data_IF_976802669647
#
_entry.id   IF_976802669647
#
_cell.length_a   1.000
_cell.length_b   1.000
_cell.length_c   1.000
_cell.angle_alpha   90.00
_cell.angle_beta   90.00
_cell.angle_gamma   90.00
#
_symmetry.space_group_name_H-M   'P 1'
#
loop_
_entity.id
_entity.type
_entity.pdbx_description
1 polymer ?
#
# COMPACT_ATOMS: atom_id res chain seq x y z
N UNK A 1 11.77 43.02 17.53
CA UNK A 1 11.16 41.76 17.12
C UNK A 1 11.08 41.34 15.82
N UNK A 2 11.80 40.57 15.56
CA UNK A 2 11.79 39.77 14.14
C UNK A 2 10.26 39.43 13.61
N UNK A 3 9.48 39.85 12.55
CA UNK A 3 8.01 40.20 12.01
C UNK A 3 8.28 38.60 11.41
N UNK A 4 7.02 37.91 12.00
CA UNK A 4 7.04 36.88 10.99
C UNK A 4 6.70 36.80 9.12
N UNK A 5 7.35 36.22 8.74
CA UNK A 5 6.63 35.98 7.22
C UNK A 5 5.11 36.45 6.88
N UNK A 6 4.57 36.82 6.13
CA UNK A 6 3.16 37.07 5.42
C UNK A 6 2.88 35.80 5.52
N UNK A 7 3.52 35.06 5.31
CA UNK A 7 2.73 33.21 4.87
C UNK A 7 2.77 32.27 6.10
N UNK A 8 4.08 32.45 6.94
CA UNK A 8 3.50 32.15 8.15
C UNK A 8 2.13 32.20 8.84
N UNK A 9 1.98 33.86 9.03
CA UNK A 9 0.52 34.08 9.41
C UNK A 9 -0.58 33.76 8.65
N UNK A 10 -0.40 33.63 7.28
CA UNK A 10 -1.67 33.37 6.97
C UNK A 10 -2.10 31.67 6.72
N UNK A 11 -0.69 30.76 6.88
CA UNK A 11 -0.66 29.62 7.52
C UNK A 11 -1.31 29.27 8.89
N UNK A 12 -0.53 29.96 9.76
CA UNK A 12 -1.40 29.73 10.80
C UNK A 12 -2.30 30.62 11.70
N UNK A 13 -3.10 31.09 10.90
CA UNK A 13 -4.49 31.82 10.61
C UNK A 13 -5.49 31.18 10.02
N UNK A 14 -5.13 30.09 9.08
CA UNK A 14 -5.90 28.90 8.11
C UNK A 14 -5.69 27.64 8.82
N UNK A 15 -4.19 27.30 9.69
CA UNK A 15 -4.29 26.01 10.48
C UNK A 15 -5.31 25.11 11.08
N UNK A 16 -6.26 25.80 11.48
CA UNK A 16 -8.00 24.91 12.11
C UNK A 16 -8.08 23.99 10.44
N UNK A 17 -8.54 24.75 9.46
CA UNK A 17 -9.29 24.35 8.22
C UNK A 17 -8.52 23.18 7.41
N UNK A 18 -6.79 23.88 7.95
CA UNK A 18 -5.54 22.53 7.52
C UNK A 18 -6.32 21.34 8.21
N UNK A 19 -5.81 21.31 9.08
CA UNK A 19 -6.19 19.74 10.29
C UNK A 19 -7.48 19.41 10.03
N UNK A 20 -8.56 19.85 9.56
CA UNK A 20 -9.96 19.56 9.81
C UNK A 20 -10.16 19.03 8.17
N UNK A 21 -9.22 19.56 7.07
CA UNK A 21 -9.29 18.52 5.72
C UNK A 21 -8.49 17.73 5.63
N UNK A 22 -7.31 17.35 6.63
CA UNK A 22 -6.66 16.41 7.07
C UNK A 22 -7.34 15.44 7.66
N UNK A 23 -7.58 15.71 8.90
CA UNK A 23 -8.52 14.50 9.15
C UNK A 23 -9.81 13.88 8.40
N UNK A 24 -10.66 15.06 7.84
CA UNK A 24 -11.51 14.27 7.09
C UNK A 24 -11.30 13.62 6.26
N UNK A 25 -10.18 13.47 5.45
CA UNK A 25 -9.55 13.24 3.88
C UNK A 25 -8.75 11.98 4.18
N UNK A 26 -8.29 12.08 5.29
CA UNK A 26 -7.66 10.72 6.25
C UNK A 26 -8.42 9.13 6.20
N UNK A 27 -9.60 10.13 7.24
CA UNK A 27 -11.00 9.06 7.42
C UNK A 27 -11.68 8.85 6.58
N UNK A 28 -11.78 9.23 5.62
CA UNK A 28 -12.27 8.96 3.93
C UNK A 28 -11.44 7.62 3.10
N UNK A 29 -10.48 8.38 3.25
CA UNK A 29 -9.36 7.23 2.48
C UNK A 29 -9.69 5.90 3.54
N UNK A 30 -8.94 5.92 4.91
CA UNK A 30 -8.94 4.91 5.94
C UNK A 30 -9.96 4.13 5.71
N UNK A 31 -11.44 4.62 5.47
CA UNK A 31 -12.89 4.05 5.86
C UNK A 31 -12.24 2.61 3.85
N UNK A 32 -12.50 3.69 3.03
CA UNK A 32 -11.97 2.78 1.74
C UNK A 32 -10.65 1.65 2.04
N UNK A 33 -9.68 1.75 2.37
CA UNK A 33 -8.57 1.09 2.36
C UNK A 33 -8.89 0.18 3.07
N UNK A 34 -9.50 0.27 4.27
CA UNK A 34 -10.52 -1.32 4.92
C UNK A 34 -10.54 -1.67 4.46
N UNK A 35 -11.96 -1.29 3.70
CA UNK A 35 -12.86 -1.87 2.97
C UNK A 35 -12.40 -2.83 1.93
N UNK A 36 -11.31 -2.54 1.28
CA UNK A 36 -10.47 -3.56 0.46
C UNK A 36 -9.34 -4.08 1.22
N UNK A 37 -8.71 -4.37 2.38
CA UNK A 37 -8.63 -4.89 3.55
C UNK A 37 -9.21 -6.27 3.43
N UNK A 38 -10.62 -5.80 4.28
CA UNK A 38 -11.14 -6.97 4.15
C UNK A 38 -11.55 -7.88 3.18
N UNK A 39 -11.65 -7.15 1.92
CA UNK A 39 -11.88 -8.00 0.49
C UNK A 39 -10.72 -9.13 0.36
N UNK A 40 -10.00 -8.17 0.16
CA UNK A 40 -8.23 -9.39 0.18
C UNK A 40 -8.28 -10.10 1.16
N UNK A 41 -8.10 -9.73 2.85
CA UNK A 41 -8.06 -11.26 3.77
C UNK A 41 -9.07 -12.00 3.88
N UNK A 42 -10.26 -11.97 3.34
CA UNK A 42 -11.71 -12.68 3.03
C UNK A 42 -11.12 -14.01 1.83
N UNK A 43 -10.66 -13.51 0.78
CA UNK A 43 -10.08 -13.93 -0.49
C UNK A 43 -8.82 -14.90 -0.21
N UNK A 44 -7.64 -14.21 0.83
CA UNK A 44 -6.26 -15.25 1.36
C UNK A 44 -7.29 -16.19 1.94
N UNK A 45 -7.78 -15.94 3.15
CA UNK A 45 -8.23 -16.68 3.90
C UNK A 45 -9.21 -18.27 3.00
N UNK A 46 -9.99 -17.79 1.99
CA UNK A 46 -10.64 -18.67 1.15
C UNK A 46 -9.74 -19.50 0.56
N UNK A 47 -8.52 -19.32 -0.03
CA UNK A 47 -7.53 -19.71 -0.98
C UNK A 47 -6.90 -20.98 0.77
N UNK A 48 -6.56 -20.21 1.68
CA UNK A 48 -6.00 -20.71 3.11
C UNK A 48 -7.04 -22.28 3.32
N UNK A 49 -8.18 -21.91 3.00
CA UNK A 49 -9.38 -23.14 3.40
C UNK A 49 -9.33 -23.98 2.01
N UNK A 50 -9.52 -23.81 1.34
CA UNK A 50 -9.51 -24.33 -0.08
C UNK A 50 -7.74 -25.46 -0.25
N UNK A 51 -7.22 -24.81 -0.06
CA UNK A 51 -5.64 -25.66 -0.15
C UNK A 51 -5.32 -26.04 1.39
N UNK A 52 -5.45 -26.16 2.60
CA UNK A 52 -5.30 -26.70 3.80
C UNK A 52 -3.17 -27.48 3.63
N UNK A 53 -3.15 -28.16 2.32
CA UNK A 53 -2.61 -29.11 2.16
C UNK A 53 -0.51 -27.95 1.92
N UNK A 54 -1.06 -27.08 1.41
CA UNK A 54 -0.04 -26.09 1.10
C UNK A 54 0.62 -25.26 2.82
N UNK A 55 0.06 -25.57 3.62
CA UNK A 55 0.27 -24.71 4.73
C UNK A 55 0.73 -23.39 5.12
N UNK A 56 0.04 -22.40 4.10
CA UNK A 56 -0.23 -21.51 3.76
C UNK A 56 -1.11 -20.72 5.36
N UNK A 57 -0.43 -19.64 6.21
CA UNK A 57 -1.18 -18.95 6.95
C UNK A 57 -0.86 -17.51 6.65
N UNK A 58 -1.79 -16.59 7.22
CA UNK A 58 -1.64 -15.23 7.57
C UNK A 58 -1.18 -14.88 9.03
N UNK A 59 0.25 -13.95 8.67
CA UNK A 59 0.70 -13.50 9.72
C UNK A 59 0.12 -12.39 10.23
N UNK A 60 -1.32 -12.75 11.35
CA UNK A 60 -1.86 -11.62 11.95
C UNK A 60 -0.97 -10.62 12.93
N UNK A 61 0.16 -11.01 13.08
CA UNK A 61 0.89 -9.90 14.13
C UNK A 61 1.42 -8.77 13.31
N UNK A 62 1.89 -9.16 11.69
CA UNK A 62 2.81 -8.14 11.11
C UNK A 62 1.99 -7.78 10.06
N UNK A 63 0.68 -8.08 9.97
CA UNK A 63 -0.48 -7.74 9.37
C UNK A 63 -0.79 -5.88 10.09
N UNK A 64 -0.75 -4.89 9.02
CA UNK A 64 -1.29 -3.95 9.70
C UNK A 64 -2.59 -3.53 9.08
N UNK A 65 -3.50 -3.65 9.51
CA UNK A 65 -4.73 -3.42 9.71
C UNK A 65 -4.86 -1.35 9.57
N UNK A 66 -4.86 -0.63 8.53
CA UNK A 66 -4.56 1.21 8.19
C UNK A 66 -3.90 1.29 9.03
N UNK A 67 -2.44 1.62 8.54
CA UNK A 67 -1.38 2.46 9.34
C UNK A 67 -1.54 3.41 8.86
N UNK A 68 -1.68 4.88 9.64
CA UNK A 68 -1.76 6.38 9.40
C UNK A 68 -0.19 6.73 9.98
N UNK A 69 0.09 7.59 9.03
CA UNK A 69 1.54 8.28 9.38
C UNK A 69 1.24 9.83 8.91
N UNK A 70 1.36 10.34 9.50
CA UNK A 70 1.23 12.07 9.11
C UNK A 70 2.21 12.97 9.40
N UNK A 71 3.24 13.67 8.37
CA UNK A 71 4.27 14.72 8.54
C UNK A 71 5.52 13.84 10.02
N UNK A 72 6.06 12.63 9.07
CA UNK A 72 6.72 12.09 10.51
C UNK A 72 8.08 13.20 11.16
N UNK A 73 8.15 13.35 12.44
CA UNK A 73 9.35 13.97 12.89
C UNK A 73 10.23 13.06 13.01
N UNK A 74 11.57 13.33 12.38
CA UNK A 74 12.44 12.36 12.36
C UNK A 74 13.66 13.50 13.26
N UNK A 75 13.76 12.34 14.48
CA UNK A 75 15.07 13.29 15.43
C UNK A 75 16.10 13.06 14.62
N UNK A 76 17.44 14.28 14.20
CA UNK A 76 18.47 14.14 14.16
C UNK A 76 19.05 13.60 14.77
N UNK A 77 20.10 12.61 14.26
CA UNK A 77 20.94 11.73 14.63
C UNK A 77 22.19 12.88 15.08
N UNK A 78 22.50 12.89 16.11
CA UNK A 78 23.49 14.18 16.16
C UNK A 78 23.44 15.51 16.74
N UNK A 79 24.30 16.22 17.03
CA UNK A 79 24.48 17.46 17.81
C UNK A 79 24.54 18.74 16.85
N UNK A 80 24.37 17.77 15.33
CA UNK A 80 24.09 19.37 14.07
C UNK A 80 23.41 19.19 13.54
N UNK A 81 22.26 18.49 12.96
CA UNK A 81 21.04 18.28 12.08
C UNK A 81 19.98 19.09 13.53
N UNK A 82 18.85 19.68 13.01
CA UNK A 82 17.91 20.36 13.61
C UNK A 82 16.87 19.29 12.59
N UNK A 83 15.77 18.69 14.02
CA UNK A 83 14.81 17.61 13.76
C UNK A 83 14.16 18.08 12.86
N UNK A 84 13.54 17.72 11.78
CA UNK A 84 12.49 18.42 11.09
C UNK A 84 10.92 17.28 10.77
N UNK A 85 10.27 18.27 10.81
CA UNK A 85 8.54 17.41 10.05
C UNK A 85 8.76 17.44 8.40
N UNK A 86 8.90 15.76 8.03
CA UNK A 86 9.07 15.49 6.58
C UNK A 86 7.44 15.97 6.04
N UNK A 87 7.49 16.66 4.52
CA UNK A 87 6.40 16.25 4.07
C UNK A 87 5.85 14.96 3.51
N UNK A 88 5.61 14.44 4.30
CA UNK A 88 5.27 12.68 4.08
C UNK A 88 3.75 12.48 4.57
N UNK A 89 2.62 11.95 4.11
CA UNK A 89 1.75 11.07 4.10
C UNK A 89 1.89 10.00 3.61
N UNK A 90 1.63 8.60 4.91
CA UNK A 90 1.16 7.21 4.75
C UNK A 90 -0.20 6.80 5.46
N UNK A 91 -1.34 6.59 4.07
CA UNK A 91 -2.07 5.69 4.41
C UNK A 91 -1.88 4.28 4.33
N UNK A 92 -2.24 3.34 5.08
CA UNK A 92 -2.16 1.99 4.03
C UNK A 92 -2.55 0.86 4.63
N UNK A 93 -3.36 -0.38 4.51
CA UNK A 93 -3.16 -1.21 4.51
C UNK A 93 -2.13 -2.43 4.17
N UNK A 94 -1.64 -3.67 5.13
CA UNK A 94 -0.67 -4.77 4.82
C UNK A 94 -0.78 -5.99 4.93
N UNK A 95 -1.53 -6.66 4.53
CA UNK A 95 -1.97 -7.99 4.42
C UNK A 95 -0.40 -9.09 4.48
N UNK A 96 0.09 -9.52 5.19
CA UNK A 96 0.83 -10.43 4.90
C UNK A 96 0.31 -12.09 5.16
N UNK A 97 0.75 -13.41 4.37
CA UNK A 97 0.74 -14.71 4.19
C UNK A 97 1.89 -15.11 3.65
N UNK A 98 2.08 -16.16 4.58
CA UNK A 98 3.16 -17.21 4.10
C UNK A 98 3.26 -18.68 4.22
N UNK A 99 3.86 -19.55 4.41
CA UNK A 99 4.17 -21.19 4.31
C UNK A 99 5.61 -21.06 4.69
N UNK A 100 5.37 -22.20 5.97
CA UNK A 100 6.29 -23.01 6.63
C UNK A 100 7.10 -24.20 6.14
N UNK A 101 8.13 -24.19 5.91
CA UNK A 101 8.67 -25.71 5.67
C UNK A 101 9.78 -26.12 6.63
N UNK A 102 9.79 -26.91 7.45
CA UNK A 102 11.16 -27.90 8.56
C UNK A 102 10.80 -25.78 9.53
N UNK A 103 9.68 -25.39 9.85
CA UNK A 103 10.24 -23.71 10.87
C UNK A 103 10.61 -22.74 9.80
N UNK A 104 10.93 -22.93 9.06
CA UNK A 104 11.66 -21.75 8.08
C UNK A 104 10.56 -21.25 7.17
N UNK A 105 10.25 -19.84 7.30
CA UNK A 105 9.28 -18.98 5.87
C UNK A 105 9.87 -19.49 4.66
N UNK A 106 8.85 -20.17 3.60
CA UNK A 106 9.77 -20.56 2.66
C UNK A 106 9.43 -19.91 1.21
N UNK A 107 7.77 -19.60 1.71
CA UNK A 107 7.09 -18.39 0.50
C UNK A 107 6.70 -17.40 1.54
N UNK A 108 6.54 -16.36 0.87
CA UNK A 108 5.92 -14.97 1.86
C UNK A 108 5.62 -13.92 0.63
N UNK A 109 4.39 -13.29 1.06
CA UNK A 109 3.86 -12.51 0.20
C UNK A 109 3.21 -11.49 1.07
N UNK A 110 3.22 -10.10 0.69
CA UNK A 110 2.19 -9.07 1.40
C UNK A 110 1.59 -8.65 0.21
N UNK A 111 0.36 -8.18 0.76
CA UNK A 111 -0.38 -7.20 -0.38
C UNK A 111 -0.53 -6.07 0.33
N UNK A 112 -0.17 -5.25 -0.09
CA UNK A 112 -0.16 -3.46 0.40
C UNK A 112 -0.89 -2.33 -0.42
N UNK A 113 -2.46 -2.17 0.34
CA UNK A 113 -2.67 -0.96 -0.14
C UNK A 113 -2.97 0.18 0.62
N UNK A 114 -2.91 1.31 -0.22
CA UNK A 114 -2.57 2.75 0.08
C UNK A 114 -2.51 3.48 -0.38
N UNK A 115 -1.88 4.70 0.10
CA UNK A 115 -1.94 6.01 -0.48
C UNK A 115 -0.54 6.34 0.35
N UNK A 116 0.20 7.26 -0.41
CA UNK A 116 1.45 7.41 -0.38
C UNK A 116 2.04 9.20 -1.20
N UNK A 117 2.07 10.14 0.01
CA UNK A 117 2.39 11.51 -1.00
C UNK A 117 4.10 11.64 -0.02
N UNK A 118 5.02 12.32 -0.89
CA UNK A 118 6.29 12.31 0.01
C UNK A 118 6.81 13.55 -0.92
N UNK A 119 6.98 14.70 -0.05
CA UNK A 119 7.60 15.75 -0.94
C UNK A 119 7.02 16.25 -2.37
N UNK A 120 7.39 16.36 -3.65
CA UNK A 120 6.64 17.36 -4.85
C UNK A 120 6.53 15.86 -5.70
N UNK A 121 7.48 14.16 -5.08
CA UNK A 121 7.67 13.40 -5.94
C UNK A 121 6.98 12.25 -6.37
N UNK A 122 6.06 12.13 -4.96
CA UNK A 122 5.22 10.84 -4.76
C UNK A 122 3.73 11.75 -4.48
N UNK A 123 2.38 11.33 -5.40
CA UNK A 123 1.32 11.60 -4.81
C UNK A 123 0.76 10.40 -5.19
N UNK A 124 0.04 9.15 -4.82
CA UNK A 124 -0.02 8.04 -5.54
C UNK A 124 -1.12 6.97 -4.51
N UNK A 125 -2.17 6.82 -4.96
CA UNK A 125 -2.77 5.11 -4.73
C UNK A 125 -2.44 4.21 -5.35
N UNK A 126 -2.05 3.39 -4.51
CA UNK A 126 -1.07 2.05 -4.64
C UNK A 126 -1.81 0.62 -4.44
N UNK A 127 -1.95 0.03 -5.47
CA UNK A 127 -2.29 -1.82 -5.17
C UNK A 127 -0.85 -2.31 -5.03
N UNK A 128 -0.16 -3.28 -4.41
CA UNK A 128 0.86 -3.53 -4.19
C UNK A 128 0.60 -5.50 -4.29
N UNK A 129 1.19 -5.93 -4.18
CA UNK A 129 1.75 -7.13 -4.10
C UNK A 129 3.40 -7.50 -4.16
N UNK A 130 3.95 -7.85 -3.19
CA UNK A 130 5.52 -8.28 -2.76
C UNK A 130 5.36 -9.25 -2.63
N UNK A 131 6.90 -10.18 -2.78
CA UNK A 131 7.36 -11.30 -2.41
C UNK A 131 8.38 -10.88 -1.77
N UNK A 132 8.58 -11.70 -0.46
CA UNK A 132 9.28 -11.76 0.47
C UNK A 132 10.63 -12.07 0.42
N UNK A 133 11.60 -11.49 1.69
CA UNK A 133 13.13 -11.41 1.20
C UNK A 133 14.13 -13.10 1.28
N UNK A 134 13.47 -13.65 1.40
CA UNK A 134 13.61 -15.23 2.09
C UNK A 134 13.61 -16.12 1.08
N UNK A 135 14.28 -16.08 0.20
CA UNK A 135 14.45 -17.77 -1.15
C UNK A 135 13.18 -17.70 -1.86
N UNK A 136 12.31 -16.77 -1.94
CA UNK A 136 11.33 -17.28 -2.39
C UNK A 136 11.41 -17.92 -3.90
N UNK A 137 10.34 -18.70 -3.94
CA UNK A 137 9.91 -19.17 -5.19
C UNK A 137 9.59 -18.46 -6.09
N UNK A 138 9.96 -17.38 -7.06
CA UNK A 138 10.05 -16.16 -7.58
C UNK A 138 9.03 -16.74 -9.02
N UNK A 139 8.99 -18.04 -9.23
CA UNK A 139 8.20 -18.41 -10.61
C UNK A 139 7.10 -18.03 -10.38
N UNK A 140 6.25 -18.35 -10.18
CA UNK A 140 4.80 -18.18 -9.81
C UNK A 140 5.09 -16.18 -10.08
N UNK A 141 5.48 -15.44 -9.02
CA UNK A 141 5.86 -14.38 -9.20
C UNK A 141 6.12 -14.08 -10.41
N UNK A 142 6.84 -14.39 -11.39
CA UNK A 142 7.32 -14.06 -12.35
C UNK A 142 6.79 -14.60 -13.90
N UNK A 143 5.70 -15.31 -13.51
CA UNK A 143 4.42 -15.74 -14.36
C UNK A 143 3.94 -15.20 -14.03
N UNK A 144 3.34 -13.92 -13.21
CA UNK A 144 2.31 -13.21 -13.20
C UNK A 144 2.44 -11.77 -13.97
N UNK A 145 4.34 -11.26 -13.66
CA UNK A 145 4.13 -10.77 -13.88
C UNK A 145 4.95 -10.42 -16.03
N UNK A 146 5.35 -11.73 -16.50
CA UNK A 146 5.09 -11.84 -17.69
C UNK A 146 4.03 -12.08 -18.20
N UNK A 147 3.14 -11.89 -17.74
CA UNK A 147 1.35 -12.47 -18.48
C UNK A 147 1.03 -11.29 -18.46
N UNK A 148 1.02 -10.33 -17.60
CA UNK A 148 0.36 -9.07 -17.26
C UNK A 148 -0.38 -8.80 -18.44
N UNK A 149 -1.88 -8.41 -19.00
CA UNK A 149 -2.26 -8.05 -20.47
C UNK A 149 -2.38 -6.88 -20.58
N UNK A 150 -2.17 -6.60 -22.30
CA UNK A 150 -1.83 -5.21 -22.72
C UNK A 150 -3.21 -4.41 -21.94
N UNK A 151 -4.17 -4.60 -22.06
CA UNK A 151 -5.18 -4.44 -21.61
C UNK A 151 -5.18 -3.45 -19.97
N UNK A 152 -4.45 -4.21 -19.19
CA UNK A 152 -4.70 -3.44 -18.20
C UNK A 152 -3.16 -2.86 -17.79
N UNK A 153 -2.30 -2.45 -18.74
CA UNK A 153 -1.04 -1.82 -19.16
C UNK A 153 -1.42 -0.50 -19.71
N UNK A 154 -2.22 -0.31 -20.50
CA UNK A 154 -2.64 0.76 -20.70
C UNK A 154 -3.83 1.52 -19.89
N UNK A 155 -4.40 0.61 -19.10
CA UNK A 155 -5.64 1.07 -18.09
C UNK A 155 -4.83 1.61 -16.98
N UNK A 156 -3.92 1.28 -16.71
CA UNK A 156 -3.15 1.26 -15.23
C UNK A 156 -1.80 1.87 -15.55
N UNK A 157 -1.52 2.90 -14.65
CA UNK A 157 -0.01 3.17 -14.55
C UNK A 157 0.70 2.07 -13.73
N UNK A 158 1.59 0.93 -14.33
CA UNK A 158 1.70 -0.53 -13.49
C UNK A 158 3.68 0.07 -13.24
N UNK A 159 4.18 -0.43 -11.94
CA UNK A 159 5.37 -0.50 -11.51
C UNK A 159 5.83 -2.00 -11.58
N UNK A 160 7.27 -2.46 -11.93
CA UNK A 160 7.43 -4.39 -11.78
C UNK A 160 8.89 -4.20 -11.42
N UNK A 161 9.28 -3.98 -10.52
CA UNK A 161 10.19 -4.58 -10.29
C UNK A 161 10.45 -6.05 -9.47
N UNK A 162 11.69 -6.64 -9.35
CA UNK A 162 12.41 -7.94 -9.18
C UNK A 162 11.57 -8.80 -8.20
N UNK A 163 10.46 -8.11 -7.09
CA UNK A 163 9.84 -9.04 -5.74
C UNK A 163 8.45 -8.23 -5.85
N UNK A 164 8.21 -7.06 -6.40
CA UNK A 164 7.20 -6.51 -6.97
C UNK A 164 6.35 -5.65 -7.91
N UNK A 165 5.39 -6.03 -7.56
CA UNK A 165 4.11 -5.63 -8.65
C UNK A 165 2.83 -4.47 -8.04
N UNK A 166 2.66 -3.07 -8.82
CA UNK A 166 2.07 -2.40 -8.08
C UNK A 166 1.63 -1.46 -9.56
N UNK A 167 0.02 -1.39 -9.23
CA UNK A 167 -0.83 -0.73 -9.77
C UNK A 167 -0.77 0.49 -9.23
N UNK A 168 -1.25 2.03 -9.79
CA UNK A 168 -0.91 3.40 -9.13
C UNK A 168 -2.17 3.88 -9.60
N UNK A 169 -2.59 4.81 -9.03
CA UNK A 169 -3.53 5.94 -9.57
C UNK A 169 -2.66 7.10 -9.14
N UNK A 170 -2.76 8.56 -9.98
CA UNK A 170 -2.49 9.27 -9.62
C UNK A 170 -3.96 10.18 -9.05
N UNK A 171 -4.03 10.75 -7.92
CA UNK A 171 -4.90 11.49 -7.68
C UNK A 171 -5.32 13.13 -8.45
N UNK A 172 -6.37 13.10 -8.58
CA UNK A 172 -6.71 14.52 -9.45
C UNK A 172 -8.03 15.02 -8.69
N UNK A 173 -8.38 16.11 -9.31
CA UNK A 173 -9.59 16.65 -8.56
C UNK A 173 -10.76 15.44 -9.58
N UNK A 174 -10.58 14.88 -10.25
CA UNK A 174 -11.74 13.84 -10.95
C UNK A 174 -11.83 12.32 -10.20
N UNK A 175 -10.86 12.38 -8.97
CA UNK A 175 -10.72 11.24 -8.50
C UNK A 175 -11.96 10.40 -8.32
N UNK A 176 -12.58 9.38 -8.01
CA UNK A 176 -14.24 9.06 -7.42
C UNK A 176 -13.30 7.53 -7.22
N UNK A 177 -14.21 7.10 -6.34
CA UNK A 177 -14.52 5.80 -5.54
C UNK A 177 -14.29 4.78 -6.40
N UNK A 178 -15.41 4.85 -6.99
CA UNK A 178 -15.40 3.83 -8.38
C UNK A 178 -14.28 4.21 -9.10
N UNK A 179 -13.53 4.76 -9.70
CA UNK A 179 -11.98 4.99 -10.09
C UNK A 179 -10.96 3.42 -9.17
N UNK A 180 -11.21 4.08 -7.68
CA UNK A 180 -10.00 3.22 -7.01
C UNK A 180 -10.69 1.59 -6.87
N UNK A 181 -11.83 1.44 -6.82
CA UNK A 181 -12.67 0.24 -7.20
C UNK A 181 -12.40 -0.22 -8.19
N UNK A 182 -12.12 0.17 -9.34
CA UNK A 182 -12.01 -0.74 -10.45
C UNK A 182 -10.18 -0.80 -10.45
N UNK A 183 -10.18 -0.09 -10.24
CA UNK A 183 -8.16 -0.27 -9.88
C UNK A 183 -8.24 -1.96 -8.87
N UNK A 184 -8.50 -1.73 -7.91
CA UNK A 184 -8.81 -2.27 -6.57
C UNK A 184 -8.97 -4.15 -7.15
N UNK A 185 -10.21 -4.18 -7.99
CA UNK A 185 -10.58 -5.01 -8.83
C UNK A 185 -9.97 -5.66 -9.61
N UNK A 186 -9.26 -4.95 -10.88
CA UNK A 186 -8.46 -5.39 -11.92
C UNK A 186 -6.87 -5.72 -11.38
N UNK A 187 -6.50 -5.10 -10.09
CA UNK A 187 -5.43 -5.89 -9.15
C UNK A 187 -5.58 -7.10 -8.04
N UNK A 188 -7.17 -7.53 -7.99
CA UNK A 188 -7.80 -9.04 -7.53
C UNK A 188 -7.50 -9.69 -8.66
N UNK A 189 -8.03 -9.20 -9.81
CA UNK A 189 -8.84 -10.45 -10.91
C UNK A 189 -7.23 -10.72 -11.31
N UNK A 190 -6.07 -9.97 -12.17
CA UNK A 190 -5.14 -9.93 -12.74
C UNK A 190 -4.07 -10.24 -11.71
N UNK A 191 -4.16 -10.25 -10.78
CA UNK A 191 -2.72 -10.47 -9.61
C UNK A 191 -3.31 -10.90 -8.62
N UNK A 192 -3.34 -10.57 -7.81
CA UNK A 192 -3.63 -11.58 -6.67
C UNK A 192 -4.14 -12.82 -6.99
N UNK A 193 -5.42 -13.12 -7.63
CA UNK A 193 -6.12 -14.49 -8.00
C UNK A 193 -5.27 -15.30 -8.63
N UNK A 194 -4.54 -14.89 -9.96
CA UNK A 194 -3.52 -15.23 -10.40
C UNK A 194 -2.27 -15.98 -9.74
N UNK A 195 -1.72 -15.58 -8.68
CA UNK A 195 -0.94 -16.06 -7.66
C UNK A 195 -1.57 -17.16 -6.72
N UNK A 196 -3.00 -16.61 -6.42
CA UNK A 196 -3.34 -17.51 -5.49
C UNK A 196 -3.42 -18.95 -6.01
N UNK A 197 -4.28 -18.88 -7.42
CA UNK A 197 -4.55 -20.24 -8.15
C UNK A 197 -2.85 -20.83 -8.71
N UNK A 198 -1.73 -20.02 -8.97
CA UNK A 198 -0.71 -21.27 -9.19
C UNK A 198 -0.12 -21.22 -8.14
N UNK A 199 -0.22 -21.26 -6.98
CA UNK A 199 0.33 -21.29 -6.13
C UNK A 199 -0.26 -23.21 -5.85
N UNK A 200 0.53 -24.23 -5.89
CA UNK A 200 0.28 -25.22 -5.92
C UNK A 200 1.42 -26.11 -5.13
#
# INVERSE_FOLDING_TARGET
MNKLTQLTNECLANMPMLADAICHTTNVIGEILESYYDKVQNRVQQFLNDKPELKYEIDERNSERLTISLFPYIRAKGRKQMPQLHNEVGIYSSLIFYNQFRRKIVNEFSVIIGYAMSGNQENIIYFNLTVGEMNPDISVFNKITTNIEKELIEKWDIQIEDKSIELHIVPDQNLTEETMENCFNDFMTHILNPLLTDLN
#
